data_IF_796286974077
#
_entry.id   IF_796286974077
#
_cell.length_a   1.000
_cell.length_b   1.000
_cell.length_c   1.000
_cell.angle_alpha   90.00
_cell.angle_beta   90.00
_cell.angle_gamma   90.00
#
_symmetry.space_group_name_H-M   'P 1'
#
loop_
_entity.id
_entity.type
_entity.pdbx_description
1 polymer ?
#
# COMPACT_ATOMS: atom_id res chain seq x y z
N UNK A 1 -6.15 0.24 31.00
CA UNK A 1 -6.03 0.43 29.53
C UNK A 1 -4.90 -0.70 29.19
N UNK A 2 -3.41 -0.92 29.72
CA UNK A 2 -2.68 -1.86 29.39
C UNK A 2 -2.83 -2.98 29.22
N UNK A 3 -3.84 -3.84 30.15
CA UNK A 3 -4.49 -5.28 30.17
C UNK A 3 -5.30 -5.75 28.89
N UNK A 4 -6.47 -4.28 28.07
CA UNK A 4 -6.56 -5.00 26.73
C UNK A 4 -6.77 -4.81 25.77
N UNK A 5 -4.93 -3.99 25.93
CA UNK A 5 -3.77 -4.29 24.86
C UNK A 5 -3.40 -6.04 24.84
N UNK A 6 -2.97 -6.30 26.22
CA UNK A 6 -2.54 -7.61 26.28
C UNK A 6 -3.64 -8.99 25.89
N UNK A 7 -3.55 -9.16 24.66
CA UNK A 7 -4.79 -10.46 24.58
C UNK A 7 -5.78 -9.97 23.08
N UNK A 8 -5.54 -8.71 22.64
CA UNK A 8 -6.39 -8.77 21.79
C UNK A 8 -5.41 -7.68 20.58
N UNK A 9 -4.22 -8.00 20.48
CA UNK A 9 -2.77 -7.53 19.40
C UNK A 9 -3.58 -8.10 18.06
N UNK A 10 -3.81 -9.49 18.36
CA UNK A 10 -4.12 -9.86 16.71
C UNK A 10 -5.92 -9.00 16.44
N UNK A 11 -6.96 -8.74 17.09
CA UNK A 11 -7.70 -8.73 16.77
C UNK A 11 -7.70 -6.87 16.35
N UNK A 12 -6.60 -6.43 16.59
CA UNK A 12 -6.35 -4.76 16.09
C UNK A 12 -5.62 -5.28 14.87
N UNK A 13 -4.75 -5.98 14.36
CA UNK A 13 -4.11 -6.73 12.90
C UNK A 13 -5.68 -6.97 12.20
N UNK A 14 -6.01 -7.79 12.54
CA UNK A 14 -7.31 -8.38 11.95
C UNK A 14 -8.02 -7.22 11.20
N UNK A 15 -8.43 -6.09 12.10
CA UNK A 15 -8.94 -4.62 11.54
C UNK A 15 -8.28 -4.01 10.93
N UNK A 16 -7.10 -3.96 10.98
CA UNK A 16 -6.23 -2.76 10.12
C UNK A 16 -5.92 -3.78 8.78
N UNK A 17 -5.43 -5.18 8.73
CA UNK A 17 -5.99 -5.97 7.69
C UNK A 17 -7.28 -5.51 6.88
N UNK A 18 -8.51 -5.88 7.54
CA UNK A 18 -9.81 -5.12 6.76
C UNK A 18 -9.72 -4.01 6.13
N UNK A 19 -9.52 -3.10 7.05
CA UNK A 19 -9.39 -1.60 6.17
C UNK A 19 -8.75 -1.26 5.51
N UNK A 20 -7.38 -2.03 5.12
CA UNK A 20 -6.22 -2.59 3.86
C UNK A 20 -7.07 -2.81 3.08
N UNK A 21 -7.67 -3.95 3.26
CA UNK A 21 -8.86 -4.63 2.03
C UNK A 21 -9.73 -3.90 1.69
N UNK A 22 -10.63 -3.25 2.12
CA UNK A 22 -11.50 -1.83 1.80
C UNK A 22 -10.53 -0.99 0.61
N UNK A 23 -9.51 -0.17 1.20
CA UNK A 23 -8.82 0.65 0.31
C UNK A 23 -8.32 0.31 -0.85
N UNK A 24 -7.66 -1.08 -1.16
CA UNK A 24 -7.30 -1.90 -2.34
C UNK A 24 -8.54 -1.83 -3.05
N UNK A 25 -9.52 -2.66 -2.52
CA UNK A 25 -10.90 -2.70 -3.21
C UNK A 25 -10.99 -1.48 -4.08
N UNK A 26 -11.37 -0.52 -3.39
CA UNK A 26 -12.24 0.90 -3.97
C UNK A 26 -11.58 1.38 -4.65
N UNK A 27 -9.89 1.03 -4.36
CA UNK A 27 -9.27 1.62 -5.17
C UNK A 27 -9.00 0.99 -6.68
N UNK A 28 -9.08 -0.71 -6.62
CA UNK A 28 -9.16 -1.09 -7.64
C UNK A 28 -11.11 -1.28 -8.39
N UNK A 29 -11.74 -0.80 -7.94
CA UNK A 29 -12.73 -0.54 -8.28
C UNK A 29 -13.06 0.97 -9.44
N UNK A 30 -12.31 1.86 -8.35
CA UNK A 30 -12.17 3.41 -9.05
C UNK A 30 -11.24 3.41 -10.46
N UNK A 31 -10.22 2.62 -10.09
CA UNK A 31 -9.00 2.70 -10.69
C UNK A 31 -9.65 3.18 -12.28
N UNK A 32 -10.12 3.14 -13.35
CA UNK A 32 -10.91 3.42 -14.14
C UNK A 32 -11.01 4.92 -14.04
N UNK A 33 -12.04 5.25 -13.55
CA UNK A 33 -12.36 6.51 -12.97
C UNK A 33 -10.99 7.92 -12.71
N UNK A 34 -10.22 7.33 -11.88
CA UNK A 34 -9.47 7.87 -11.57
C UNK A 34 -8.18 8.00 -12.56
N UNK A 35 -7.73 6.29 -13.44
CA UNK A 35 -7.25 6.87 -14.71
C UNK A 35 -7.68 8.14 -15.51
N UNK A 36 -8.93 8.13 -15.70
CA UNK A 36 -9.77 8.97 -16.86
C UNK A 36 -9.15 10.53 -16.30
N UNK A 37 -9.85 10.85 -15.08
CA UNK A 37 -9.31 12.02 -14.18
C UNK A 37 -7.95 12.80 -14.60
N UNK A 38 -7.12 11.42 -14.03
CA UNK A 38 -5.40 12.32 -14.29
C UNK A 38 -5.13 12.37 -15.59
N UNK A 39 -6.26 11.68 -17.17
CA UNK A 39 -5.79 11.90 -18.36
C UNK A 39 -6.17 12.96 -19.05
N UNK A 40 -7.28 13.46 -18.14
CA UNK A 40 -7.87 14.74 -18.87
C UNK A 40 -6.90 16.44 -17.95
N UNK A 41 -6.34 16.28 -16.83
CA UNK A 41 -4.78 17.07 -16.27
C UNK A 41 -4.15 17.13 -17.38
N UNK A 42 -4.06 18.68 -17.97
CA UNK A 42 -3.27 18.62 -19.08
C UNK A 42 -1.89 19.69 -19.26
N UNK A 43 -1.55 19.76 -17.97
CA UNK A 43 -0.14 20.02 -17.33
C UNK A 43 0.14 19.49 -16.37
N UNK A 44 1.31 19.55 -15.33
CA UNK A 44 1.89 19.13 -14.24
C UNK A 44 2.15 20.48 -13.98
N UNK A 45 1.95 21.97 -14.37
CA UNK A 45 1.78 23.34 -13.92
C UNK A 45 0.47 23.37 -13.77
N UNK A 46 -0.77 22.64 -13.88
CA UNK A 46 -2.08 22.93 -13.72
C UNK A 46 -2.35 22.30 -11.83
N UNK A 47 -1.18 21.95 -10.96
CA UNK A 47 -1.27 21.25 -9.75
C UNK A 47 -0.32 22.62 -9.12
N UNK A 48 -0.90 23.24 -8.12
CA UNK A 48 -0.08 24.03 -7.25
C UNK A 48 0.78 23.61 -6.56
N UNK A 49 1.24 21.97 -6.04
CA UNK A 49 1.84 21.11 -5.65
C UNK A 49 2.98 21.14 -6.26
N UNK A 50 4.32 21.63 -5.86
CA UNK A 50 5.29 20.76 -7.04
C UNK A 50 5.96 19.29 -6.25
N UNK A 51 5.30 18.21 -7.34
CA UNK A 51 5.87 17.28 -7.17
C UNK A 51 7.03 16.55 -6.91
N UNK A 52 7.99 17.21 -7.05
CA UNK A 52 9.55 17.11 -6.90
C UNK A 52 9.74 17.74 -4.90
N UNK A 53 9.29 17.77 -4.79
CA UNK A 53 9.77 18.59 -3.08
C UNK A 53 9.88 17.47 -2.22
N UNK A 54 11.07 17.34 -1.66
CA UNK A 54 11.70 16.28 -0.67
C UNK A 54 10.22 16.12 0.12
N UNK A 55 9.45 17.12 0.77
CA UNK A 55 8.44 16.77 1.70
C UNK A 55 7.16 15.92 1.42
N UNK A 56 6.99 16.27 0.10
CA UNK A 56 6.06 15.62 -0.96
C UNK A 56 6.21 13.93 -1.10
N UNK A 57 7.85 13.79 -1.46
CA UNK A 57 8.57 12.19 -1.49
C UNK A 57 8.10 11.46 0.31
N UNK A 58 8.65 12.40 1.34
CA UNK A 58 8.47 11.83 2.60
C UNK A 58 7.28 11.88 3.19
N UNK A 59 5.76 12.51 2.40
CA UNK A 59 4.55 12.01 2.85
C UNK A 59 4.40 10.85 2.05
N UNK A 60 4.64 10.57 0.88
CA UNK A 60 4.74 9.77 0.15
C UNK A 60 4.84 8.33 0.51
N UNK A 61 6.18 8.11 1.49
CA UNK A 61 6.99 7.29 1.85
C UNK A 61 6.26 6.96 3.55
N UNK A 62 6.21 7.81 3.87
CA UNK A 62 5.08 7.88 5.35
C UNK A 62 3.95 6.96 5.03
N UNK A 63 2.76 7.36 4.25
CA UNK A 63 1.33 7.06 3.22
C UNK A 63 1.91 5.56 3.27
N UNK A 64 2.87 5.20 2.24
CA UNK A 64 2.88 3.86 2.00
C UNK A 64 3.64 2.58 3.17
N UNK A 65 3.88 3.40 4.19
CA UNK A 65 4.63 3.14 5.42
C UNK A 65 3.43 2.12 6.07
N UNK A 66 2.38 3.13 6.57
CA UNK A 66 0.84 2.97 6.89
C UNK A 66 0.17 2.03 6.16
N UNK A 67 -0.15 1.83 4.43
CA UNK A 67 -0.86 1.60 3.68
C UNK A 67 -0.51 0.18 3.66
N UNK A 68 0.96 -0.19 3.42
CA UNK A 68 1.44 -1.54 2.50
C UNK A 68 2.76 -1.73 3.82
N UNK A 69 3.61 -1.55 4.17
CA UNK A 69 5.14 -2.15 4.42
C UNK A 69 4.85 -2.41 5.78
N UNK A 70 3.99 -1.56 6.71
CA UNK A 70 3.80 -2.19 8.16
C UNK A 70 3.16 -3.72 8.05
N UNK A 71 2.39 -3.50 7.17
CA UNK A 71 1.88 -5.47 6.69
C UNK A 71 2.52 -6.06 6.56
N UNK A 72 3.36 -6.11 5.72
CA UNK A 72 4.88 -6.87 5.24
C UNK A 72 5.66 -7.29 6.60
N UNK A 73 5.67 -6.29 7.47
CA UNK A 73 6.56 -5.76 8.53
C UNK A 73 5.89 -7.22 9.52
N UNK A 74 4.46 -7.21 9.84
CA UNK A 74 3.94 -7.94 10.39
C UNK A 74 3.50 -9.38 10.37
N UNK A 75 3.41 -9.34 8.94
CA UNK A 75 3.29 -10.52 8.55
C UNK A 75 4.70 -11.33 8.51
N UNK A 76 5.73 -10.83 8.05
CA UNK A 76 6.80 -11.48 8.54
C UNK A 76 7.49 -11.92 9.90
N UNK A 77 7.06 -11.20 10.64
CA UNK A 77 6.90 -11.33 11.94
C UNK A 77 6.03 -12.55 12.94
N UNK A 78 4.86 -12.56 12.38
CA UNK A 78 4.03 -13.32 13.12
C UNK A 78 4.32 -14.96 12.34
N UNK A 79 4.86 -14.70 10.62
CA UNK A 79 4.15 -16.30 10.31
C UNK A 79 6.43 -16.87 10.19
N UNK A 80 7.01 -16.03 10.71
CA UNK A 80 7.89 -16.47 10.64
C UNK A 80 8.86 -17.06 9.36
N UNK A 81 7.79 -17.20 8.45
CA UNK A 81 8.27 -17.99 7.16
C UNK A 81 8.98 -17.12 6.20
N UNK A 82 10.30 -18.28 5.69
CA UNK A 82 11.35 -17.36 5.09
C UNK A 82 10.20 -16.73 3.38
N UNK A 83 9.35 -17.75 2.88
CA UNK A 83 8.51 -17.48 1.64
C UNK A 83 8.26 -15.90 1.70
N UNK A 84 7.40 -15.91 3.24
CA UNK A 84 7.19 -14.70 3.22
C UNK A 84 7.88 -13.50 3.31
N UNK A 85 8.88 -13.69 3.58
CA UNK A 85 10.00 -12.82 3.85
C UNK A 85 10.46 -12.25 2.05
N UNK A 86 10.53 -13.82 1.47
CA UNK A 86 10.94 -13.31 -0.01
C UNK A 86 9.83 -12.59 -0.71
N UNK A 87 8.78 -13.15 -0.36
CA UNK A 87 7.76 -12.00 -1.32
C UNK A 87 7.38 -10.22 -0.57
N UNK A 88 7.71 -10.44 1.09
CA UNK A 88 7.82 -9.01 1.21
C UNK A 88 8.68 -8.61 1.10
N UNK A 89 9.72 -8.71 1.00
CA UNK A 89 10.97 -8.12 0.52
C UNK A 89 10.81 -7.56 -1.14
N UNK A 90 10.20 -8.12 -1.88
CA UNK A 90 10.16 -8.36 -3.36
C UNK A 90 8.78 -6.84 -3.63
N UNK A 91 7.84 -7.40 -2.66
CA UNK A 91 6.76 -6.46 -2.75
C UNK A 91 7.34 -4.61 -2.06
N UNK A 92 8.40 -4.58 -1.11
CA UNK A 92 8.91 -3.55 -0.68
C UNK A 92 9.73 -2.80 -1.64
N UNK A 93 10.46 -3.76 -2.06
CA UNK A 93 11.21 -2.95 -3.48
C UNK A 93 11.21 -2.46 -4.23
N UNK A 94 9.35 -3.22 -5.05
CA UNK A 94 8.64 -2.59 -6.15
C UNK A 94 7.87 -1.14 -5.41
N UNK A 95 7.75 -1.27 -4.62
CA UNK A 95 6.62 0.03 -3.97
C UNK A 95 7.60 1.11 -3.32
N UNK A 96 8.91 0.79 -3.03
CA UNK A 96 9.98 1.76 -2.50
C UNK A 96 10.25 2.90 -4.05
N UNK A 97 10.51 1.76 -5.18
CA UNK A 97 10.93 2.17 -6.36
C UNK A 97 10.12 2.81 -7.29
N UNK A 98 8.86 2.66 -6.80
CA UNK A 98 7.36 3.95 -7.19
C UNK A 98 7.38 5.24 -6.93
N UNK A 99 7.41 4.69 -5.36
CA UNK A 99 7.50 6.36 -4.62
C UNK A 99 8.60 6.77 -5.12
N UNK A 100 10.15 6.45 -4.97
CA UNK A 100 11.04 7.47 -5.68
C UNK A 100 11.24 7.73 -7.42
N UNK A 101 10.55 7.02 -7.66
CA UNK A 101 11.13 7.41 -9.57
C UNK A 101 9.74 7.91 -10.15
N UNK A 102 8.41 7.32 -9.37
CA UNK A 102 6.98 7.76 -10.37
C UNK A 102 6.05 8.96 -9.65
N UNK A 103 6.78 10.21 -8.54
CA UNK A 103 6.06 10.87 -8.29
C UNK A 103 5.46 11.54 -8.68
N UNK A 104 6.25 11.73 -9.99
CA UNK A 104 5.78 13.07 -11.08
C UNK A 104 4.12 12.62 -11.71
N UNK A 105 3.45 13.09 -12.03
CA UNK A 105 1.72 13.01 -12.99
C UNK A 105 2.27 12.48 -13.87
N UNK A 106 2.95 13.06 -14.43
CA UNK A 106 3.43 12.74 -16.24
C UNK A 106 3.38 11.30 -16.09
N UNK A 107 4.42 10.57 -15.35
CA UNK A 107 4.73 9.40 -15.23
C UNK A 107 3.65 8.16 -14.60
N UNK A 108 2.45 8.83 -13.34
CA UNK A 108 1.41 8.21 -12.79
C UNK A 108 0.34 7.87 -14.41
N UNK A 109 0.25 8.76 -15.11
CA UNK A 109 -0.37 8.53 -15.90
C UNK A 109 -0.47 7.60 -17.07
N UNK A 110 0.67 7.41 -17.54
CA UNK A 110 1.31 6.13 -18.13
C UNK A 110 1.39 5.05 -17.26
N UNK A 111 1.65 5.07 -16.24
CA UNK A 111 2.12 3.47 -15.09
C UNK A 111 0.38 2.88 -14.68
N UNK A 112 0.83 1.73 -14.62
CA UNK A 112 -0.59 0.90 -14.88
C UNK A 112 0.40 0.37 -12.70
N UNK A 113 1.46 0.68 -12.19
CA UNK A 113 1.87 0.35 -11.46
C UNK A 113 1.11 -0.18 -9.92
N UNK A 114 1.08 1.04 -9.98
CA UNK A 114 0.31 1.25 -8.92
C UNK A 114 -1.40 0.25 -8.74
N UNK A 115 -1.81 0.05 -9.91
CA UNK A 115 -3.11 -0.80 -9.87
C UNK A 115 -2.44 -2.60 -9.67
N UNK A 116 -1.42 -3.13 -9.96
CA UNK A 116 -0.79 -3.99 -10.17
C UNK A 116 -0.60 -4.23 -8.63
N UNK A 117 0.50 -3.15 -8.07
CA UNK A 117 0.28 -3.23 -6.74
C UNK A 117 -0.91 -3.24 -5.82
N UNK A 118 -1.93 -2.78 -6.07
CA UNK A 118 -3.29 -2.84 -5.33
C UNK A 118 -3.94 -4.59 -5.06
N UNK A 119 -3.54 -4.88 -6.65
CA UNK A 119 -3.83 -6.09 -6.48
C UNK A 119 -3.49 -7.25 -5.57
N UNK A 120 -2.03 -7.23 -5.76
CA UNK A 120 -0.79 -7.98 -5.33
C UNK A 120 -0.94 -8.06 -3.53
N UNK A 121 -1.13 -6.23 -3.54
CA UNK A 121 -1.58 -6.07 -1.64
C UNK A 121 -2.95 -6.87 -1.33
N UNK A 122 -3.40 -6.78 -2.24
CA UNK A 122 -5.15 -7.55 -1.55
C UNK A 122 -4.82 -8.91 -1.49
N UNK A 123 -4.36 -9.43 -2.79
CA UNK A 123 -4.20 -10.78 -2.90
C UNK A 123 -3.74 -11.04 -1.22
N UNK A 124 -2.36 -10.76 -0.92
CA UNK A 124 -1.32 -10.41 0.25
C UNK A 124 -2.02 -10.80 1.68
N UNK A 125 -3.11 -9.37 1.82
CA UNK A 125 -3.66 -9.21 2.54
C UNK A 125 -4.67 -9.99 2.98
N UNK A 126 -5.40 -10.57 1.94
CA UNK A 126 -6.14 -11.94 1.88
C UNK A 126 -5.47 -12.96 2.49
N UNK A 127 -4.51 -13.79 2.21
CA UNK A 127 -4.03 -14.59 2.42
C UNK A 127 -3.72 -14.64 3.94
N UNK A 128 -3.22 -13.10 4.34
CA UNK A 128 -2.27 -13.46 5.73
C UNK A 128 -2.99 -13.22 6.83
N UNK A 129 -5.00 -12.43 6.61
CA UNK A 129 -6.08 -12.83 7.20
C UNK A 129 -6.56 -13.65 7.87
N UNK A 130 -6.46 -14.34 6.48
CA UNK A 130 -6.85 -15.93 6.30
C UNK A 130 -6.24 -16.78 7.08
N UNK A 131 -4.65 -16.55 7.32
CA UNK A 131 -3.31 -16.97 8.22
C UNK A 131 -4.11 -16.62 9.82
N UNK A 132 -4.25 -15.58 10.05
CA UNK A 132 -4.33 -15.33 11.07
C UNK A 132 -5.55 -15.81 11.54
N UNK A 133 -6.64 -15.83 10.92
CA UNK A 133 -8.05 -16.63 11.49
C UNK A 133 -8.28 -17.58 11.77
N UNK A 134 -6.61 -19.02 11.03
CA UNK A 134 -6.91 -20.03 11.39
C UNK A 134 -5.70 -20.53 11.94
N UNK A 135 -4.91 -19.44 12.12
CA UNK A 135 -3.55 -20.12 13.36
C UNK A 135 -4.32 -20.06 14.89
#
# INVERSE_FOLDING_TARGET
>A
MGELLYGNEEIYIIVYCFILLWLNLDYIKDYKKIKTGLSEISSDAELEVNPEGLSMVLIDLLFNFFRRWLLYILAVLMTGNIFVVIVSVTLFAISLYDVLFNCSLAKLKKSNLKFYLAGLDTIYVSIFVSYLLLS
#
